data_IF_362433023847
#
_entry.id   IF_362433023847
#
_cell.length_a   1.000
_cell.length_b   1.000
_cell.length_c   1.000
_cell.angle_alpha   90.00
_cell.angle_beta   90.00
_cell.angle_gamma   90.00
#
_symmetry.space_group_name_H-M   'P 1'
#
loop_
_entity.id
_entity.type
_entity.pdbx_description
1 polymer ?
#
# COMPACT_ATOMS: atom_id res chain seq x y z
N UNK A 1 12.65 16.70 -1.18
CA UNK A 1 11.76 15.55 -0.93
C UNK A 1 12.86 14.63 0.43
N UNK A 2 12.18 14.59 1.62
CA UNK A 2 12.56 14.10 3.05
C UNK A 2 12.86 12.85 2.90
N UNK A 3 13.94 11.97 1.98
CA UNK A 3 13.51 10.34 1.38
C UNK A 3 13.70 9.46 3.03
N UNK A 4 14.01 9.56 3.75
CA UNK A 4 14.08 8.90 4.76
C UNK A 4 12.97 8.99 5.76
N UNK A 5 11.99 9.91 5.66
CA UNK A 5 10.87 10.05 5.88
C UNK A 5 10.04 9.17 5.19
N UNK A 6 9.52 9.41 3.83
CA UNK A 6 9.00 8.98 2.71
C UNK A 6 8.90 7.10 3.08
N UNK A 7 10.53 6.87 3.01
CA UNK A 7 10.61 5.66 3.90
C UNK A 7 10.32 4.66 4.96
N UNK A 8 10.33 5.29 6.14
CA UNK A 8 9.73 5.36 7.10
C UNK A 8 7.85 5.45 7.11
N UNK A 9 7.35 6.53 6.62
CA UNK A 9 6.40 6.20 6.12
C UNK A 9 5.97 5.24 5.16
N UNK A 10 6.46 4.85 4.29
CA UNK A 10 6.39 3.95 3.54
C UNK A 10 6.14 2.24 4.31
N UNK A 11 7.10 2.15 5.09
CA UNK A 11 7.45 0.79 6.22
C UNK A 11 6.00 0.77 6.96
N UNK A 12 5.31 1.78 7.69
CA UNK A 12 4.82 2.21 8.10
C UNK A 12 2.98 1.60 7.87
N UNK A 13 3.06 2.00 6.51
CA UNK A 13 1.98 1.97 5.76
C UNK A 13 1.56 0.47 5.13
N UNK A 14 3.01 -0.16 4.83
CA UNK A 14 2.79 -1.60 4.47
C UNK A 14 2.61 -2.38 5.59
N UNK A 15 2.81 -2.00 6.82
CA UNK A 15 2.54 -2.56 8.40
C UNK A 15 1.18 -2.72 8.27
N UNK A 16 0.57 -1.35 8.18
CA UNK A 16 -0.83 -1.47 7.83
C UNK A 16 -1.13 -1.87 6.93
N UNK A 17 -1.34 -2.29 5.76
CA UNK A 17 -1.94 -3.15 4.93
C UNK A 17 -1.69 -4.76 4.95
N UNK A 18 -0.92 -4.94 5.56
CA UNK A 18 -0.14 -6.28 5.70
C UNK A 18 -1.34 -6.82 7.02
N UNK A 19 -1.47 -5.99 7.84
CA UNK A 19 -2.41 -6.05 8.92
C UNK A 19 -4.06 -6.30 8.17
N UNK A 20 -4.18 -5.30 7.76
CA UNK A 20 -5.51 -5.33 7.02
C UNK A 20 -5.50 -6.87 6.24
N UNK A 21 -4.87 -6.84 5.02
CA UNK A 21 -5.14 -8.08 4.62
C UNK A 21 -5.07 -9.34 5.16
N UNK A 22 -4.33 -9.14 6.28
CA UNK A 22 -4.24 -10.48 7.40
C UNK A 22 -5.83 -10.46 7.42
N UNK A 23 -6.36 -9.60 8.44
CA UNK A 23 -7.81 -9.46 9.18
C UNK A 23 -8.83 -9.88 7.83
N UNK A 24 -8.81 -9.35 6.53
CA UNK A 24 -9.85 -10.38 5.30
C UNK A 24 -9.18 -11.23 5.29
N UNK A 25 -7.97 -12.17 5.29
CA UNK A 25 -7.45 -13.54 4.95
C UNK A 25 -8.18 -14.31 6.19
N UNK A 26 -8.18 -14.10 7.15
CA UNK A 26 -8.45 -14.82 8.84
C UNK A 26 -9.71 -14.54 9.28
N UNK A 27 -10.47 -13.27 9.28
CA UNK A 27 -11.63 -13.17 9.51
C UNK A 27 -12.85 -14.36 9.14
N UNK A 28 -13.35 -14.58 9.45
CA UNK A 28 -14.74 -15.64 9.45
C UNK A 28 -15.44 -14.84 8.33
N UNK A 29 -15.92 -13.62 8.43
CA UNK A 29 -16.95 -13.02 8.05
C UNK A 29 -16.54 -12.31 6.60
N UNK A 30 -15.44 -12.23 6.38
CA UNK A 30 -14.60 -11.78 5.24
C UNK A 30 -13.81 -12.81 4.74
N UNK A 31 -13.57 -13.49 4.94
CA UNK A 31 -12.07 -14.95 4.30
C UNK A 31 -12.98 -15.71 2.86
N UNK A 32 -14.52 -15.75 3.39
CA UNK A 32 -15.24 -16.51 1.58
C UNK A 32 -16.16 -15.24 0.90
N UNK A 33 -15.71 -14.35 1.28
CA UNK A 33 -16.29 -13.59 -0.24
C UNK A 33 -15.49 -13.14 -1.16
N UNK A 34 -14.62 -13.61 -1.50
CA UNK A 34 -14.07 -13.60 -2.60
C UNK A 34 -13.55 -12.60 -3.41
N UNK A 35 -14.41 -12.02 -4.60
CA UNK A 35 -13.56 -10.45 -5.40
C UNK A 35 -14.26 -9.68 -4.62
N UNK A 36 -15.39 -9.94 -3.50
CA UNK A 36 -15.25 -8.44 -2.67
C UNK A 36 -14.70 -8.23 -1.45
N UNK A 37 -13.57 -9.16 -1.67
CA UNK A 37 -12.41 -9.13 -0.39
C UNK A 37 -11.36 -7.73 -0.93
N UNK A 38 -11.21 -7.86 -2.50
CA UNK A 38 -10.17 -6.95 -2.68
C UNK A 38 -11.16 -5.25 -3.08
N UNK A 39 -12.42 -5.62 -3.34
CA UNK A 39 -13.04 -3.86 -3.22
C UNK A 39 -12.83 -3.79 -1.96
N UNK A 40 -13.23 -4.30 -0.80
CA UNK A 40 -12.88 -4.15 0.59
C UNK A 40 -11.46 -3.01 1.04
N UNK A 41 -10.71 -4.09 0.24
CA UNK A 41 -8.97 -4.02 0.39
C UNK A 41 -9.04 -2.41 -0.40
N UNK A 42 -9.31 -1.92 -1.39
CA UNK A 42 -9.21 -1.31 -2.43
C UNK A 42 -10.04 0.22 -1.24
N UNK A 43 -11.12 0.23 -0.71
CA UNK A 43 -11.70 0.91 -0.47
C UNK A 43 -11.05 1.19 1.20
N UNK A 44 -10.41 0.27 1.94
CA UNK A 44 -9.40 0.74 3.13
C UNK A 44 -8.41 1.53 2.37
N UNK A 45 -7.39 0.99 1.43
CA UNK A 45 -6.30 1.29 1.07
C UNK A 45 -6.58 3.17 1.00
N UNK A 46 -7.42 4.00 0.70
CA UNK A 46 -7.48 5.27 0.37
C UNK A 46 -7.23 5.86 1.95
N UNK A 47 -7.59 5.68 2.94
CA UNK A 47 -7.84 5.98 4.21
C UNK A 47 -6.20 5.80 4.54
N UNK A 48 -5.73 4.95 4.06
CA UNK A 48 -4.18 4.05 4.84
C UNK A 48 -3.49 5.23 3.84
N UNK A 49 -3.93 5.44 2.79
CA UNK A 49 -2.57 6.44 1.94
C UNK A 49 -3.10 7.56 2.39
N UNK A 50 -4.09 8.36 2.31
CA UNK A 50 -4.52 9.61 2.98
C UNK A 50 -3.70 10.07 4.37
N UNK A 51 -3.70 8.96 5.02
CA UNK A 51 -3.23 9.00 6.50
C UNK A 51 -1.53 8.93 6.13
N UNK A 52 -0.79 8.68 5.23
CA UNK A 52 0.76 8.41 5.02
C UNK A 52 1.01 10.08 4.29
N UNK A 53 0.55 9.97 3.09
CA UNK A 53 0.55 11.26 2.67
C UNK A 53 0.09 13.07 3.80
N UNK A 54 -0.68 12.81 4.55
CA UNK A 54 -1.13 14.07 5.10
C UNK A 54 -0.21 13.96 6.33
N UNK A 55 0.53 12.62 6.36
CA UNK A 55 1.54 12.63 7.83
C UNK A 55 2.79 13.09 7.47
N UNK A 56 3.35 13.25 5.88
CA UNK A 56 4.12 13.34 5.56
C UNK A 56 4.36 14.62 4.90
N UNK A 57 3.31 15.69 4.78
CA UNK A 57 2.95 16.91 4.41
C UNK A 57 2.93 17.95 5.84
N UNK A 58 3.15 17.31 6.61
CA UNK A 58 3.24 18.07 8.20
C UNK A 58 4.51 18.56 8.03
N UNK A 59 5.65 18.24 7.68
CA UNK A 59 7.23 18.75 7.42
C UNK A 59 7.24 19.55 6.41
N UNK A 60 5.90 20.28 6.08
CA UNK A 60 6.54 22.11 5.13
C UNK A 60 6.86 21.40 3.72
N UNK A 61 7.60 20.12 3.36
CA UNK A 61 7.85 19.81 1.96
C UNK A 61 6.44 19.99 1.12
N UNK A 62 6.96 20.29 0.29
CA UNK A 62 6.35 20.11 -1.34
C UNK A 62 5.96 19.64 -2.57
N UNK A 63 7.08 18.58 -2.31
CA UNK A 63 7.45 17.64 -3.38
C UNK A 63 5.88 16.68 -3.97
N UNK A 64 6.71 16.69 -5.44
CA UNK A 64 5.07 16.02 -6.17
C UNK A 64 4.62 15.27 -5.35
N UNK A 65 2.84 14.75 -5.18
CA UNK A 65 2.49 13.82 -4.58
C UNK A 65 2.70 12.23 -5.10
N UNK A 66 2.83 12.13 -6.80
CA UNK A 66 2.78 11.07 -7.04
C UNK A 66 4.16 10.41 -6.91
N UNK A 67 5.09 11.25 -6.81
CA UNK A 67 6.61 11.04 -6.67
C UNK A 67 6.94 10.55 -5.36
N UNK A 68 6.50 11.04 -4.22
CA UNK A 68 6.12 10.46 -2.82
C UNK A 68 5.25 9.30 -2.45
N UNK A 69 4.09 9.05 -3.10
CA UNK A 69 3.41 7.67 -3.90
C UNK A 69 4.18 6.68 -4.44
N UNK A 70 5.03 7.15 -4.88
CA UNK A 70 6.09 5.93 -5.69
C UNK A 70 7.20 5.49 -4.41
N UNK A 71 7.95 7.02 -3.85
CA UNK A 71 8.95 5.95 -2.99
C UNK A 71 7.91 5.03 -1.75
N UNK A 72 6.82 5.53 -1.19
CA UNK A 72 6.29 4.85 -0.12
C UNK A 72 5.71 3.47 -0.93
N UNK A 73 5.18 2.95 -1.79
CA UNK A 73 4.90 2.02 -2.75
C UNK A 73 5.91 1.06 -3.06
N UNK A 74 7.51 1.81 -3.65
CA UNK A 74 8.44 0.86 -3.29
C UNK A 74 9.24 0.77 -2.12
N UNK A 75 9.41 0.91 -1.14
CA UNK A 75 9.06 0.44 0.16
C UNK A 75 8.32 -0.70 1.03
N UNK A 76 7.14 -0.70 0.28
CA UNK A 76 6.34 -1.61 0.35
C UNK A 76 6.57 -2.78 -0.73
N UNK A 77 6.90 -2.64 -1.06
CA UNK A 77 7.41 -3.52 -2.26
C UNK A 77 8.40 -4.38 -2.01
N UNK A 78 8.96 -3.39 -1.67
CA UNK A 78 10.78 -4.22 -1.34
C UNK A 78 10.48 -5.20 -0.18
N UNK A 79 9.52 -4.23 0.99
CA UNK A 79 9.21 -4.97 2.28
C UNK A 79 8.48 -6.42 1.84
N UNK A 80 7.37 -6.67 0.54
CA UNK A 80 6.45 -7.85 0.50
C UNK A 80 7.70 -8.67 0.01
N UNK A 81 8.40 -8.14 -0.75
CA UNK A 81 9.47 -8.78 -1.65
C UNK A 81 10.74 -10.03 -0.01
N UNK A 82 10.93 -9.09 0.69
CA UNK A 82 11.57 -9.57 2.12
C UNK A 82 10.97 -10.68 2.65
N UNK A 83 9.67 -10.04 3.22
CA UNK A 83 8.65 -10.50 4.20
C UNK A 83 7.27 -11.41 3.45
N UNK A 84 6.41 -10.88 3.21
CA UNK A 84 5.09 -11.34 2.50
C UNK A 84 5.43 -12.48 1.74
N UNK A 85 6.03 -12.28 0.41
CA UNK A 85 6.43 -13.44 -0.68
C UNK A 85 7.18 -14.63 -0.04
N UNK A 86 8.39 -14.61 1.05
CA UNK A 86 8.97 -15.43 1.03
C UNK A 86 7.92 -16.17 2.26
N UNK A 87 7.51 -15.68 3.57
CA UNK A 87 7.01 -16.37 4.37
C UNK A 87 5.80 -16.20 4.52
N UNK A 88 4.72 -15.71 3.78
CA UNK A 88 2.87 -16.11 3.54
C UNK A 88 2.99 -16.22 2.22
N UNK A 89 3.38 -16.05 1.12
CA UNK A 89 2.55 -16.43 -0.15
C UNK A 89 3.16 -17.65 -0.95
N UNK A 90 4.81 -17.91 -0.70
CA UNK A 90 5.45 -19.05 -0.82
C UNK A 90 5.09 -20.38 -0.40
N UNK A 91 4.49 -20.04 0.85
CA UNK A 91 4.18 -21.56 1.23
C UNK A 91 2.77 -21.46 0.78
N UNK A 92 2.29 -21.05 0.05
CA UNK A 92 0.49 -21.24 -0.16
C UNK A 92 0.89 -21.71 -1.62
N UNK A 93 2.20 -21.70 -2.08
CA UNK A 93 2.60 -22.35 -3.93
C UNK A 93 2.39 -20.35 -4.51
N UNK A 94 2.20 -19.65 -4.27
CA UNK A 94 2.24 -18.44 -5.11
C UNK A 94 3.64 -17.55 -5.28
N UNK A 95 4.46 -17.43 -5.91
CA UNK A 95 6.09 -16.83 -5.80
C UNK A 95 5.93 -15.40 -6.80
N UNK A 96 6.84 -14.99 -6.29
CA UNK A 96 7.06 -13.55 -6.59
C UNK A 96 6.54 -13.04 -7.80
N UNK A 97 6.62 -13.59 -9.08
CA UNK A 97 6.36 -12.85 -10.11
C UNK A 97 4.81 -13.22 -10.04
N UNK A 98 3.80 -14.11 -10.22
CA UNK A 98 2.06 -14.23 -9.49
C UNK A 98 1.83 -13.07 -8.45
N UNK A 99 2.70 -12.97 -7.44
CA UNK A 99 2.35 -11.81 -6.77
C UNK A 99 2.29 -10.65 -7.00
N UNK A 100 3.28 -10.13 -7.60
CA UNK A 100 3.58 -8.78 -7.87
C UNK A 100 2.69 -8.31 -9.15
N UNK A 101 2.64 -9.31 -9.97
CA UNK A 101 2.22 -9.43 -11.60
C UNK A 101 1.19 -9.56 -11.74
N UNK A 102 -0.30 -10.08 -10.59
CA UNK A 102 -1.40 -9.69 -10.45
C UNK A 102 -2.37 -8.34 -10.45
N UNK A 103 -3.23 -8.74 -11.25
CA UNK A 103 -4.08 -7.87 -11.57
C UNK A 103 -4.60 -6.90 -10.46
N UNK A 104 -4.93 -7.50 -9.39
CA UNK A 104 -5.07 -7.10 -8.49
C UNK A 104 -4.26 -6.27 -7.41
N UNK A 105 -3.22 -6.83 -7.66
CA UNK A 105 -2.24 -5.88 -6.88
C UNK A 105 -1.59 -4.79 -7.94
N UNK A 106 -1.25 -4.83 -9.11
CA UNK A 106 -1.25 -3.87 -10.18
C UNK A 106 -2.35 -2.42 -10.00
N UNK A 107 -3.37 -3.25 -9.65
CA UNK A 107 -4.64 -2.48 -9.67
C UNK A 107 -4.44 -1.43 -8.57
N UNK A 108 -4.01 -2.43 -7.18
CA UNK A 108 -3.00 -1.60 -5.63
C UNK A 108 -2.12 -0.53 -5.54
N UNK A 109 -1.25 -1.17 -6.72
CA UNK A 109 -0.26 -0.24 -7.16
C UNK A 109 -0.69 1.05 -7.23
N UNK A 110 -1.42 1.12 -8.64
CA UNK A 110 -2.11 2.38 -9.47
C UNK A 110 -2.75 3.39 -8.25
N UNK A 111 -3.62 2.53 -7.60
CA UNK A 111 -4.82 3.09 -6.70
C UNK A 111 -3.65 4.12 -5.66
N UNK A 112 -2.73 3.60 -5.17
CA UNK A 112 -1.57 3.79 -4.36
C UNK A 112 -1.03 5.18 -4.60
N UNK A 113 -0.64 5.40 -5.58
CA UNK A 113 -0.21 6.60 -6.14
C UNK A 113 -0.82 7.40 -6.33
N UNK A 114 -1.99 7.05 -7.17
CA UNK A 114 -3.29 7.95 -7.47
C UNK A 114 -3.88 8.61 -6.17
N UNK A 115 -3.90 8.12 -5.27
CA UNK A 115 -4.43 8.59 -3.83
C UNK A 115 -3.69 9.74 -3.61
N UNK A 116 -2.18 9.08 -3.18
CA UNK A 116 -1.05 10.32 -3.10
C UNK A 116 -1.21 11.44 -3.93
N UNK A 117 -1.23 11.62 -5.03
CA UNK A 117 -1.41 12.25 -5.88
C UNK A 117 -1.93 13.11 -6.15
N UNK A 118 -3.59 12.84 -6.07
CA UNK A 118 -4.72 13.45 -6.09
C UNK A 118 -4.64 14.64 -4.80
N UNK A 119 -3.98 13.79 -3.20
CA UNK A 119 -3.88 14.36 -1.78
C UNK A 119 -3.05 15.59 -2.10
N UNK A 120 -1.77 15.54 -3.17
CA UNK A 120 -0.95 16.88 -2.67
C UNK A 120 -1.92 17.75 -3.86
N UNK A 121 -2.78 17.56 -5.23
CA UNK A 121 -3.40 18.62 -5.89
C UNK A 121 -4.46 18.94 -5.29
N UNK A 122 -4.82 18.68 -4.36
CA UNK A 122 -6.23 19.20 -3.67
C UNK A 122 -5.95 19.73 -2.39
N UNK A 123 -4.15 19.37 -1.64
CA UNK A 123 -4.11 19.64 -0.34
C UNK A 123 -3.31 20.86 -0.04
N UNK A 124 -2.31 20.57 -0.98
CA UNK A 124 -0.71 20.62 -1.27
C UNK A 124 -0.52 21.79 -2.29
N UNK A 125 -0.85 21.68 -3.49
CA UNK A 125 -0.71 22.61 -4.64
C UNK A 125 -2.16 23.33 -4.68
#
# INVERSE_FOLDING_TARGET
>A
MKVLRAILIGALLWALIFVEWSIIMFAPVLKDLGNWQYLIHYIVLIPIVLFGASYYYKSKDKVNGFLLGLVMLLTGIILDAIITVPFFTSPQGVGYIKFFFSISMLVGFVEFIAISGIYWIKKIK
#
